data_IF_816809175373
#
_entry.id   IF_816809175373
#
_cell.length_a   1.000
_cell.length_b   1.000
_cell.length_c   1.000
_cell.angle_alpha   90.00
_cell.angle_beta   90.00
_cell.angle_gamma   90.00
#
_symmetry.space_group_name_H-M   'P 1'
#
loop_
_entity.id
_entity.type
_entity.pdbx_description
1 polymer ?
#
# COMPACT_ATOMS: atom_id res chain seq x y z
N UNK A 1 -12.73 0.51 -12.21
CA UNK A 1 -11.88 -0.61 -11.10
C UNK A 1 -11.59 -1.50 -12.00
N UNK A 2 -10.35 -1.79 -11.71
CA UNK A 2 -9.56 -3.20 -12.24
C UNK A 2 -8.77 -2.54 -13.55
N UNK A 3 -8.90 -1.38 -14.02
CA UNK A 3 -8.53 -1.47 -15.44
C UNK A 3 -8.74 -2.09 -16.39
N UNK A 4 -10.42 -2.35 -16.58
CA UNK A 4 -10.58 -3.27 -17.49
C UNK A 4 -9.69 -5.01 -17.75
N UNK A 5 -9.45 -5.03 -16.32
CA UNK A 5 -8.19 -6.47 -16.43
C UNK A 5 -6.68 -6.08 -16.84
N UNK A 6 -6.41 -4.67 -16.71
CA UNK A 6 -4.74 -4.43 -16.34
C UNK A 6 -4.65 -4.09 -14.76
N UNK A 7 -3.29 -5.25 -14.77
CA UNK A 7 -2.85 -5.31 -13.50
C UNK A 7 -1.34 -5.01 -13.38
N UNK A 8 -0.63 -3.95 -12.62
CA UNK A 8 0.12 -3.86 -12.46
C UNK A 8 1.28 -4.39 -11.01
N UNK A 9 2.50 -4.83 -10.93
CA UNK A 9 3.19 -5.29 -9.84
C UNK A 9 4.18 -4.53 -9.98
N UNK A 10 4.05 -3.67 -8.84
CA UNK A 10 5.22 -2.35 -7.90
C UNK A 10 6.67 -3.45 -8.25
N UNK A 11 6.99 -4.27 -8.27
CA UNK A 11 8.02 -4.95 -7.77
C UNK A 11 9.60 -4.23 -8.64
N UNK A 12 10.03 -3.17 -8.97
CA UNK A 12 10.32 -2.71 -9.78
C UNK A 12 12.17 -3.17 -9.57
N UNK A 13 11.95 -3.07 -7.71
CA UNK A 13 13.80 -2.98 -7.44
C UNK A 13 13.61 -4.05 -6.43
N UNK A 14 12.73 -5.19 -6.83
CA UNK A 14 12.74 -6.53 -5.41
C UNK A 14 11.36 -6.67 -5.07
N UNK A 15 11.50 -7.10 -4.04
CA UNK A 15 9.90 -6.89 -3.28
C UNK A 15 10.55 -7.29 -1.86
N UNK A 16 10.20 -6.90 -0.79
CA UNK A 16 10.42 -7.08 0.29
C UNK A 16 9.40 -7.79 1.66
N UNK A 17 8.06 -7.34 1.26
CA UNK A 17 7.24 -7.61 1.79
C UNK A 17 5.81 -8.23 1.25
N UNK A 18 5.29 -9.66 0.95
CA UNK A 18 5.73 -10.41 1.80
C UNK A 18 6.81 -11.53 1.33
N UNK A 19 7.32 -11.45 -0.13
CA UNK A 19 8.07 -12.16 -0.92
C UNK A 19 9.63 -12.19 -0.48
N UNK A 20 9.81 -11.55 -0.31
CA UNK A 20 11.13 -11.01 0.57
C UNK A 20 12.28 -11.94 -1.16
N UNK A 21 11.99 -11.19 -2.35
CA UNK A 21 12.66 -11.67 -3.29
C UNK A 21 12.96 -10.92 -3.87
N UNK A 22 14.24 -10.66 -3.91
CA UNK A 22 15.20 -9.02 -4.50
C UNK A 22 15.35 -9.72 -6.43
N UNK A 23 15.16 -10.61 -7.06
CA UNK A 23 15.02 -10.88 -8.67
C UNK A 23 14.02 -10.57 -9.19
N UNK A 24 12.51 -10.80 -7.90
CA UNK A 24 11.00 -10.08 -9.03
C UNK A 24 11.52 -8.62 -9.37
N UNK A 25 10.75 -8.65 -10.41
CA UNK A 25 10.42 -7.43 -11.24
C UNK A 25 8.93 -6.92 -11.47
N UNK A 26 9.01 -5.34 -11.51
CA UNK A 26 7.99 -4.72 -11.68
C UNK A 26 6.73 -5.67 -13.41
N UNK A 27 5.56 -5.80 -13.37
CA UNK A 27 5.12 -6.09 -14.99
C UNK A 27 3.78 -5.35 -15.29
N UNK A 28 3.20 -5.33 -16.01
CA UNK A 28 2.34 -5.12 -16.48
C UNK A 28 1.73 -6.43 -17.31
N UNK A 29 0.13 -6.41 -16.77
CA UNK A 29 -0.21 -8.33 -16.98
C UNK A 29 -1.69 -7.87 -17.50
N UNK A 30 -2.35 -8.14 -18.51
CA UNK A 30 -3.68 -7.69 -19.64
C UNK A 30 -3.26 -6.49 -20.41
N UNK A 31 -2.35 -6.20 -20.64
CA UNK A 31 -2.44 -5.07 -21.88
C UNK A 31 -3.53 -5.68 -22.88
N UNK A 32 -4.49 -4.25 -23.73
CA UNK A 32 -5.13 -4.55 -24.52
C UNK A 32 -5.54 -3.34 -25.29
N UNK A 33 -6.00 -3.95 -26.73
CA UNK A 33 -5.52 -2.13 -27.35
C UNK A 33 -7.21 -1.70 -27.14
N UNK A 34 -7.45 -1.56 -26.04
CA UNK A 34 -8.37 -0.25 -25.95
C UNK A 34 -8.00 -0.09 -24.73
N UNK A 35 -6.70 -0.40 -24.12
CA UNK A 35 -6.08 0.94 -23.00
C UNK A 35 -5.69 1.74 -23.42
N UNK A 36 -5.33 2.83 -22.51
CA UNK A 36 -5.41 3.86 -22.54
C UNK A 36 -4.30 4.50 -21.42
N UNK A 37 -3.68 5.87 -21.58
CA UNK A 37 -2.33 5.80 -20.45
C UNK A 37 -3.35 6.02 -18.76
N UNK A 38 -5.10 6.53 -19.14
CA UNK A 38 -4.90 6.78 -17.68
C UNK A 38 -5.43 5.46 -17.37
N UNK A 39 -5.75 4.42 -18.25
CA UNK A 39 -5.44 2.90 -17.36
C UNK A 39 -4.09 2.39 -16.78
N UNK A 40 -3.59 2.87 -17.48
CA UNK A 40 -2.06 2.50 -16.92
C UNK A 40 -1.74 3.19 -15.56
N UNK A 41 -1.62 4.22 -15.86
CA UNK A 41 -1.83 5.18 -14.63
C UNK A 41 -2.66 4.82 -13.35
N UNK A 42 -4.01 4.20 -13.62
CA UNK A 42 -4.83 3.64 -12.75
C UNK A 42 -4.37 2.43 -12.48
N UNK A 43 -3.86 1.38 -12.96
CA UNK A 43 -3.46 0.51 -12.73
C UNK A 43 -2.00 0.55 -12.17
N UNK A 44 -1.20 1.45 -11.99
CA UNK A 44 -0.27 1.47 -10.97
C UNK A 44 -0.46 2.00 -9.92
N UNK A 45 -1.50 3.23 -9.40
CA UNK A 45 -1.96 3.28 -7.93
C UNK A 45 -3.09 2.36 -7.96
N UNK A 46 -3.69 1.17 -8.25
CA UNK A 46 -4.18 -0.09 -7.56
C UNK A 46 -3.05 -1.07 -7.71
N UNK A 47 -2.01 -1.46 -8.19
CA UNK A 47 -0.86 -2.17 -7.98
C UNK A 47 -0.19 -1.93 -6.57
N UNK A 48 0.02 -0.68 -6.82
CA UNK A 48 0.69 -0.31 -5.56
C UNK A 48 -0.17 -0.58 -3.89
N UNK A 49 -1.40 -0.15 -4.57
CA UNK A 49 -2.19 -0.04 -2.95
C UNK A 49 -2.47 -1.21 -2.50
N UNK A 50 -2.85 -2.90 -3.77
CA UNK A 50 -3.13 -4.42 -3.33
C UNK A 50 -1.86 -4.49 -3.04
N UNK A 51 -0.46 -4.72 -3.49
CA UNK A 51 0.64 -4.48 -2.92
C UNK A 51 0.51 -4.26 -1.66
N UNK A 52 0.05 -3.51 -0.77
CA UNK A 52 0.26 -2.97 0.40
C UNK A 52 -0.90 -3.71 1.45
N UNK A 53 -2.22 -3.99 0.34
CA UNK A 53 -3.16 -5.01 1.01
C UNK A 53 -2.43 -6.37 1.62
N UNK A 54 -1.70 -6.90 0.60
CA UNK A 54 -1.19 -7.75 1.40
C UNK A 54 -0.38 -7.53 2.65
N UNK A 55 0.42 -6.81 2.31
CA UNK A 55 1.57 -6.31 4.31
C UNK A 55 0.08 -5.97 4.90
N UNK A 56 -0.92 -5.70 4.73
CA UNK A 56 -2.02 -5.24 6.01
C UNK A 56 -2.63 -6.42 6.40
N UNK A 57 -3.23 -7.44 5.50
CA UNK A 57 -3.65 -8.82 5.38
C UNK A 57 -2.75 -9.89 6.45
N UNK A 58 -1.65 -9.79 6.12
CA UNK A 58 -0.11 -10.15 6.88
C UNK A 58 0.00 -9.78 8.53
N UNK A 59 -0.08 -8.75 8.31
CA UNK A 59 -0.28 -8.26 9.40
C UNK A 59 -1.50 -8.14 10.90
N UNK A 60 -2.71 -8.13 10.07
CA UNK A 60 -4.00 -8.97 10.73
C UNK A 60 -3.98 -10.16 10.92
N UNK A 61 -3.55 -11.12 10.31
CA UNK A 61 -2.95 -12.68 10.69
C UNK A 61 -2.42 -12.66 11.61
N UNK A 62 -1.04 -12.17 11.97
CA UNK A 62 -0.02 -12.01 12.48
C UNK A 62 -1.02 -11.47 14.05
N UNK A 63 -1.05 -10.48 14.17
CA UNK A 63 -1.78 -9.66 15.33
C UNK A 63 -3.05 -10.31 15.62
N UNK A 64 -3.57 -11.10 14.88
CA UNK A 64 -5.06 -11.84 15.48
C UNK A 64 -6.20 -10.44 15.55
N UNK A 65 -5.80 -9.65 15.08
CA UNK A 65 -6.49 -8.25 15.25
C UNK A 65 -6.33 -7.44 13.82
N UNK A 66 -7.89 -7.12 13.51
CA UNK A 66 -8.16 -5.85 12.36
C UNK A 66 -7.79 -4.90 12.64
N UNK A 67 -7.03 -4.08 11.14
CA UNK A 67 -6.56 -2.65 11.52
C UNK A 67 -8.23 -1.97 11.47
N UNK A 68 -8.24 -1.02 12.62
CA UNK A 68 -9.57 -0.40 12.34
C UNK A 68 -8.99 0.95 11.81
N UNK A 69 -7.92 1.26 11.52
CA UNK A 69 -7.53 2.60 10.99
C UNK A 69 -6.31 2.77 9.76
N UNK A 70 -5.97 3.33 8.88
CA UNK A 70 -4.92 3.68 8.51
C UNK A 70 -4.45 4.84 8.09
N UNK A 71 -3.48 5.17 8.45
CA UNK A 71 -2.99 6.64 8.26
C UNK A 71 -2.34 6.90 7.18
N UNK A 72 -2.51 7.38 6.42
CA UNK A 72 -1.98 7.55 4.83
C UNK A 72 -0.83 8.84 4.73
N UNK A 73 0.43 9.11 4.60
CA UNK A 73 1.32 9.97 4.88
C UNK A 73 2.15 10.39 3.61
N UNK A 74 2.50 11.25 3.34
CA UNK A 74 3.30 11.47 2.12
C UNK A 74 2.54 12.11 0.96
N UNK A 75 3.20 12.29 -0.31
CA UNK A 75 3.01 12.99 -1.68
C UNK A 75 1.74 12.48 -2.03
N UNK A 76 1.08 10.67 -2.04
CA UNK A 76 0.40 9.96 -2.33
C UNK A 76 -1.09 10.51 -1.03
N UNK A 77 -0.72 11.08 -0.40
CA UNK A 77 -2.11 11.28 0.91
C UNK A 77 -2.68 12.56 0.52
N UNK A 78 -1.77 13.20 -0.61
CA UNK A 78 -2.63 14.73 -0.90
C UNK A 78 -3.82 14.45 -2.14
N UNK A 79 -3.96 12.96 -2.89
CA UNK A 79 -4.58 12.94 -3.96
C UNK A 79 -5.99 12.23 -3.22
N UNK A 80 -7.02 12.49 -3.29
CA UNK A 80 -8.29 12.50 -3.05
C UNK A 80 -9.46 11.08 -3.25
N UNK A 81 -8.63 11.10 -4.77
CA UNK A 81 -9.00 10.10 -5.45
C UNK A 81 -8.13 8.82 -5.12
N UNK A 82 -6.66 8.92 -4.55
CA UNK A 82 -6.21 7.73 -4.19
C UNK A 82 -6.53 7.51 -2.84
N UNK A 83 -6.86 8.36 -1.79
CA UNK A 83 -7.28 8.15 -0.55
C UNK A 83 -8.30 6.97 -0.61
N UNK A 84 -9.56 7.17 -1.38
CA UNK A 84 -10.50 6.68 -1.57
C UNK A 84 -10.55 5.64 -2.34
N UNK A 85 -9.74 5.18 -3.21
CA UNK A 85 -9.23 4.07 -3.39
C UNK A 85 -8.01 3.18 -2.35
N UNK A 86 -7.41 3.93 -1.80
CA UNK A 86 -6.98 2.89 -0.52
C UNK A 86 -7.72 2.60 0.47
N UNK A 87 -9.10 3.14 0.89
CA UNK A 87 -9.99 2.93 1.68
C UNK A 87 -10.68 1.62 1.09
N UNK A 88 -10.98 1.75 -0.45
CA UNK A 88 -11.96 0.81 -0.11
C UNK A 88 -11.19 -0.57 -0.50
N UNK A 89 -9.98 -0.82 -1.09
CA UNK A 89 -8.71 -1.78 -1.22
C UNK A 89 -9.28 -2.48 -0.39
N UNK A 90 -8.42 -1.50 1.38
CA UNK A 90 -8.26 -2.29 2.30
C UNK A 90 -9.06 -2.25 3.15
N UNK A 91 -10.87 -1.66 2.76
CA UNK A 91 -12.16 -2.15 3.51
C UNK A 91 -11.96 -1.42 4.77
N UNK A 92 -11.01 -0.18 5.14
CA UNK A 92 -9.98 0.32 6.04
C UNK A 92 -10.57 1.50 6.12
N UNK A 93 -11.02 2.63 6.83
CA UNK A 93 -11.06 3.97 7.49
C UNK A 93 -9.14 4.04 7.09
N UNK A 94 -9.46 5.32 6.11
CA UNK A 94 -7.66 6.11 5.69
C UNK A 94 -8.07 7.42 6.41
N UNK A 95 -6.95 7.48 7.38
CA UNK A 95 -6.84 9.28 7.95
C UNK A 95 -5.64 10.06 7.48
N UNK A 96 -5.71 11.04 7.16
CA UNK A 96 -4.59 12.12 7.10
C UNK A 96 -4.12 13.21 8.24
N UNK A 97 -2.77 13.34 8.36
CA UNK A 97 -2.51 14.27 9.35
C UNK A 97 -3.02 16.00 8.84
N UNK A 98 -3.07 16.53 9.92
CA UNK A 98 -3.05 17.46 10.21
C UNK A 98 -1.54 18.14 9.70
N UNK A 99 -0.68 17.74 10.04
CA UNK A 99 0.92 18.07 10.23
C UNK A 99 1.91 17.05 9.62
N UNK A 100 2.10 17.20 8.07
CA UNK A 100 3.00 15.88 7.80
C UNK A 100 4.11 16.13 8.24
N UNK A 101 5.04 15.44 8.87
CA UNK A 101 6.41 15.53 9.11
C UNK A 101 7.02 14.26 9.57
N UNK A 102 6.32 13.51 8.83
CA UNK A 102 6.66 12.12 8.71
C UNK A 102 7.92 11.23 9.63
N UNK A 103 8.73 10.80 9.62
CA UNK A 103 9.92 10.16 10.39
C UNK A 103 10.28 10.95 11.78
N UNK A 104 10.25 12.52 11.03
CA UNK A 104 11.41 13.50 11.83
C UNK A 104 10.41 13.70 13.19
N UNK A 105 8.74 13.26 12.94
CA UNK A 105 8.12 13.45 13.91
C UNK A 105 8.09 12.50 15.03
N UNK A 106 7.79 11.26 14.70
CA UNK A 106 8.43 10.12 15.90
C UNK A 106 9.44 10.29 16.32
N UNK A 107 10.47 10.85 15.57
CA UNK A 107 12.10 10.58 16.41
C UNK A 107 12.03 11.64 17.01
N UNK A 108 11.36 13.19 17.19
CA UNK A 108 11.04 14.26 18.08
C UNK A 108 9.99 13.60 19.06
N UNK A 109 9.23 12.67 18.87
CA UNK A 109 8.62 12.35 20.19
C UNK A 109 9.52 11.36 20.97
N UNK A 110 9.70 10.31 20.32
CA UNK A 110 10.97 9.13 21.39
C UNK A 110 11.97 10.11 22.26
N UNK A 111 12.46 10.82 21.72
CA UNK A 111 13.61 12.29 21.95
C UNK A 111 12.52 12.60 23.38
N UNK A 112 11.71 13.17 23.25
CA UNK A 112 10.78 13.69 23.99
C UNK A 112 10.04 12.56 25.34
N UNK A 113 9.94 11.68 24.97
CA UNK A 113 9.56 10.80 25.96
C UNK A 113 11.15 9.89 26.56
N UNK A 114 12.35 9.76 26.24
CA UNK A 114 13.45 10.34 26.69
C UNK A 114 13.93 11.10 27.68
N UNK A 115 13.69 12.44 27.19
CA UNK A 115 13.98 13.45 27.99
C UNK A 115 12.86 13.41 29.43
N UNK A 116 11.86 12.72 29.58
CA UNK A 116 10.80 12.47 30.26
C UNK A 116 10.00 13.74 30.43
N UNK A 117 9.95 14.56 29.07
CA UNK A 117 8.89 15.44 28.82
C UNK A 117 7.05 14.68 28.89
N UNK A 118 7.09 13.58 28.28
CA UNK A 118 6.13 12.71 29.10
C UNK A 118 6.00 11.31 29.28
N UNK A 119 5.53 11.13 30.30
CA UNK A 119 4.83 10.04 29.91
C UNK A 119 5.30 8.64 29.54
N UNK A 120 4.86 8.88 28.24
CA UNK A 120 4.98 7.68 27.66
C UNK A 120 4.66 8.21 25.81
N UNK A 121 4.87 6.87 25.41
CA UNK A 121 4.55 7.72 23.57
C UNK A 121 3.17 7.86 23.19
N UNK A 122 2.15 7.12 24.10
CA UNK A 122 0.75 7.53 23.57
C UNK A 122 0.38 8.82 24.10
N UNK A 123 0.62 9.47 25.77
CA UNK A 123 1.00 10.80 25.79
C UNK A 123 1.23 11.96 25.13
N UNK A 124 2.54 11.63 24.19
CA UNK A 124 3.18 12.27 23.29
C UNK A 124 2.37 12.90 22.28
N UNK A 125 1.71 11.38 21.46
CA UNK A 125 0.59 11.27 20.56
C UNK A 125 0.07 11.89 20.45
N UNK A 126 -0.64 11.87 21.49
CA UNK A 126 -2.48 12.41 21.38
C UNK A 126 -1.69 13.98 21.72
N UNK A 127 -1.19 14.12 21.98
CA UNK A 127 -0.77 16.21 22.08
C UNK A 127 -0.07 16.56 20.71
N UNK A 128 0.45 16.29 19.68
CA UNK A 128 1.17 15.66 18.73
C UNK A 128 0.86 15.97 17.16
N UNK A 129 -0.06 14.39 17.49
CA UNK A 129 -1.10 13.78 16.01
C UNK A 129 -1.85 14.42 16.17
N UNK A 130 -2.31 14.91 15.24
CA UNK A 130 -3.80 15.61 14.48
C UNK A 130 -4.23 14.97 13.77
N UNK A 131 -5.23 14.46 13.64
CA UNK A 131 -6.00 13.71 12.09
C UNK A 131 -6.78 15.53 11.67
N UNK A 132 -6.58 14.68 10.28
CA UNK A 132 -7.55 15.78 9.28
C UNK A 132 -8.82 15.25 8.57
N UNK A 133 -8.38 14.58 7.57
CA UNK A 133 -9.74 13.88 6.48
C UNK A 133 -10.01 12.64 7.10
N UNK A 134 -10.78 12.18 6.76
CA UNK A 134 -11.06 10.31 7.18
C UNK A 134 -11.82 10.20 5.95
N UNK A 135 -11.75 8.80 5.30
CA UNK A 135 -12.42 8.53 4.42
C UNK A 135 -12.76 7.14 4.00
N UNK A 136 -14.39 7.22 4.09
CA UNK A 136 -14.61 5.76 4.58
C UNK A 136 -14.56 5.03 3.62
N UNK A 137 -14.29 3.47 3.27
CA UNK A 137 -14.75 2.58 2.30
C UNK A 137 -16.26 2.60 2.19
N UNK A 138 -16.30 2.16 1.09
CA UNK A 138 -17.60 2.36 -0.57
C UNK A 138 -17.80 0.82 -0.48
N UNK A 139 -19.02 0.12 -0.05
CA UNK A 139 -18.97 -1.22 0.25
C UNK A 139 -19.31 -2.11 -1.13
N UNK A 140 -19.91 -1.20 -1.75
CA UNK A 140 -20.14 -1.52 -3.59
C UNK A 140 -18.68 -1.81 -4.42
N UNK A 141 -17.74 -0.87 -3.33
CA UNK A 141 -16.50 -0.77 -4.57
C UNK A 141 -15.25 -1.66 -3.65
N UNK A 142 -15.43 -1.86 -2.74
CA UNK A 142 -14.64 -2.71 -1.81
C UNK A 142 -14.89 -4.06 -2.37
N UNK A 143 -16.13 -4.80 -2.15
CA UNK A 143 -16.70 -5.75 -3.03
C UNK A 143 -15.97 -5.91 -4.58
N UNK A 144 -16.19 -5.04 -5.37
CA UNK A 144 -15.39 -5.01 -6.78
C UNK A 144 -13.87 -4.99 -6.51
N UNK A 145 -13.26 -4.31 -5.56
CA UNK A 145 -11.45 -4.75 -5.22
C UNK A 145 -11.27 -5.95 -4.93
N UNK A 146 -12.33 -6.67 -4.03
CA UNK A 146 -12.15 -8.58 -3.74
C UNK A 146 -11.75 -8.74 -4.81
N UNK A 147 -12.40 -8.99 -6.05
CA UNK A 147 -12.02 -9.91 -7.36
C UNK A 147 -10.56 -9.16 -8.25
N UNK A 148 -10.57 -7.91 -8.23
CA UNK A 148 -9.11 -7.47 -8.38
C UNK A 148 -8.26 -8.16 -7.40
N UNK A 149 -8.02 -8.28 -6.00
CA UNK A 149 -7.39 -8.77 -5.41
C UNK A 149 -7.02 -10.12 -5.60
N UNK A 150 -8.00 -10.80 -5.51
CA UNK A 150 -8.10 -12.31 -6.17
C UNK A 150 -6.98 -13.04 -7.32
N UNK A 151 -7.06 -11.26 -8.55
CA UNK A 151 -6.51 -11.89 -9.59
C UNK A 151 -4.53 -11.71 -9.04
N UNK A 152 -5.26 -10.09 -8.79
CA UNK A 152 -3.29 -9.61 -8.33
C UNK A 152 -2.48 -10.34 -7.27
N UNK A 153 -2.83 -11.02 -6.25
CA UNK A 153 -2.51 -11.91 -5.47
C UNK A 153 -1.51 -13.20 -6.30
N UNK A 154 -1.97 -13.99 -7.82
CA UNK A 154 -1.36 -14.70 -8.55
C UNK A 154 -0.44 -14.40 -9.27
N UNK A 155 -0.12 -12.72 -9.24
CA UNK A 155 0.98 -12.09 -10.38
C UNK A 155 2.28 -12.34 -10.31
N UNK A 156 2.33 -12.80 -8.65
CA UNK A 156 4.23 -12.81 -8.20
C UNK A 156 4.17 -14.37 -8.76
N UNK A 157 3.12 -15.38 -8.47
CA UNK A 157 3.79 -16.81 -8.97
C UNK A 157 3.69 -17.02 -10.66
N UNK A 158 2.90 -15.95 -10.85
CA UNK A 158 3.13 -16.32 -12.58
C UNK A 158 4.73 -15.42 -12.99
N UNK A 159 5.17 -14.53 -12.69
CA UNK A 159 6.12 -13.87 -12.74
C UNK A 159 7.60 -14.27 -12.59
N UNK A 160 7.80 -14.44 -11.21
CA UNK A 160 8.81 -15.09 -10.78
C UNK A 160 9.66 -15.61 -11.45
N UNK A 161 9.15 -17.13 -11.73
CA UNK A 161 10.17 -17.93 -12.13
C UNK A 161 11.16 -17.20 -13.90
N UNK A 162 10.49 -16.11 -14.38
CA UNK A 162 10.81 -15.75 -15.86
C UNK A 162 11.49 -14.62 -15.23
N UNK A 163 11.10 -13.77 -14.68
CA UNK A 163 12.55 -12.90 -13.45
C UNK A 163 13.90 -13.32 -12.97
N UNK A 164 13.73 -14.60 -12.40
CA UNK A 164 14.41 -15.60 -12.04
C UNK A 164 15.60 -16.06 -13.03
N UNK A 165 14.85 -16.22 -13.78
CA UNK A 165 15.46 -16.70 -14.97
C UNK A 165 16.63 -15.72 -15.87
N UNK A 166 16.42 -14.49 -15.87
CA UNK A 166 16.48 -13.16 -16.09
C UNK A 166 18.01 -12.62 -15.58
N UNK A 167 18.03 -13.16 -14.36
CA UNK A 167 19.18 -12.94 -13.52
C UNK A 167 20.37 -13.42 -13.42
N UNK A 168 20.10 -15.29 -13.51
CA UNK A 168 20.43 -16.55 -13.99
C UNK A 168 21.26 -16.59 -14.86
N UNK A 169 21.06 -15.09 -16.32
CA UNK A 169 21.76 -14.98 -17.36
C UNK A 169 22.66 -14.27 -17.07
N UNK A 170 22.79 -13.36 -16.39
CA UNK A 170 23.47 -12.52 -16.05
C UNK A 170 24.39 -12.47 -15.51
N UNK A 171 24.55 -13.16 -14.72
CA UNK A 171 25.92 -13.59 -13.38
C UNK A 171 26.70 -14.63 -14.07
N UNK A 172 26.46 -14.86 -15.35
CA UNK A 172 27.80 -15.54 -16.22
C UNK A 172 28.11 -14.32 -16.88
#
# INVERSE_FOLDING_TARGET
IGCDGLLFSPYIVGERTPYTDSQIRGSFIGIDTHHQLKDFTRSVLEGITLSLKDSQRIMEEVAEEKIERLVSVGGGAKNKSWLQMQANIFNTPIVTLKTEQGPGLGAAMLAAVGCQWFLDLQECADQFVAYKEEVQPQPQQVDAYKKVYDRYQKMYDATKDLCHLYFSQIEK
#
